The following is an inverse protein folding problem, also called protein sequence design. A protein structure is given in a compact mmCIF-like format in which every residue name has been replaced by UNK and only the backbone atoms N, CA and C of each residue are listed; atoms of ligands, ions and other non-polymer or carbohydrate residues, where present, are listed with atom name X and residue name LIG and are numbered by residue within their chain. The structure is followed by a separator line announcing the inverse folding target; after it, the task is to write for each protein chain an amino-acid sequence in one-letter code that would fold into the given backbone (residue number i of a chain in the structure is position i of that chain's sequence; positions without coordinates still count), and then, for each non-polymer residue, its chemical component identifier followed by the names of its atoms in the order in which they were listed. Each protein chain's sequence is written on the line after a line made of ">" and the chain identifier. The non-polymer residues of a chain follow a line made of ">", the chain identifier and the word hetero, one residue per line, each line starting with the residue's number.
data_IF_706770574186
#
_entry.id   IF_706770574186
#
_cell.length_a   1.000
_cell.length_b   1.000
_cell.length_c   1.000
_cell.angle_alpha   90.00
_cell.angle_beta   90.00
_cell.angle_gamma   90.00
#
_symmetry.space_group_name_H-M   'P 1'
#
loop_
_entity.id
_entity.type
_entity.pdbx_description
1 polymer ?
#
# COMPACT_ATOMS: atom_id res chain seq x y z
N UNK A 1 1.36 35.51 7.63
CA UNK A 1 1.03 33.59 7.60
C UNK A 1 2.72 33.36 7.67
N UNK A 2 2.61 32.23 8.94
CA UNK A 2 4.25 31.83 9.36
C UNK A 2 4.63 30.72 8.10
N UNK A 3 5.86 31.34 7.59
CA UNK A 3 6.68 30.38 6.66
C UNK A 3 7.19 29.61 7.56
N UNK A 4 6.92 28.40 7.34
CA UNK A 4 7.46 27.20 8.01
C UNK A 4 8.51 26.46 7.23
N UNK A 5 9.60 26.41 7.59
CA UNK A 5 11.00 25.86 7.14
C UNK A 5 10.98 24.77 6.58
N UNK A 6 11.39 23.96 5.94
CA UNK A 6 11.15 22.41 5.51
C UNK A 6 12.16 22.04 5.11
N UNK A 7 13.19 20.91 4.84
CA UNK A 7 13.91 20.48 3.76
C UNK A 7 12.76 19.63 2.86
N UNK A 8 13.03 19.80 1.28
CA UNK A 8 12.96 18.80 0.44
C UNK A 8 13.73 17.99 -0.20
N UNK A 9 12.51 16.17 0.01
CA UNK A 9 13.27 15.18 0.17
C UNK A 9 12.74 14.89 -1.78
N UNK A 10 13.50 14.58 -2.71
CA UNK A 10 13.19 14.37 -4.08
C UNK A 10 13.05 12.57 -4.14
N UNK A 11 11.41 12.20 -4.44
CA UNK A 11 11.51 11.11 -4.65
C UNK A 11 11.15 10.78 -6.39
N UNK A 12 11.79 10.39 -7.04
CA UNK A 12 11.66 10.21 -8.57
C UNK A 12 12.68 11.09 -9.18
N UNK A 13 12.76 11.15 -10.38
CA UNK A 13 13.14 11.92 -11.62
C UNK A 13 11.59 12.63 -12.08
N UNK A 14 11.65 14.12 -12.61
CA UNK A 14 10.89 14.79 -13.19
C UNK A 14 9.55 15.01 -12.47
N UNK A 15 9.56 15.12 -11.20
CA UNK A 15 8.51 15.49 -10.38
C UNK A 15 7.97 17.00 -10.18
N UNK A 16 6.82 17.55 -10.33
CA UNK A 16 6.18 18.99 -10.18
C UNK A 16 5.56 19.06 -8.89
N UNK A 17 5.24 18.26 -8.41
CA UNK A 17 4.17 18.34 -7.31
C UNK A 17 5.21 17.51 -6.87
N UNK A 18 4.47 18.69 -4.89
CA UNK A 18 5.20 17.86 -4.07
C UNK A 18 4.19 17.76 -2.80
N UNK A 19 4.63 16.83 -1.62
CA UNK A 19 3.41 16.44 -0.68
C UNK A 19 3.95 17.25 0.73
N UNK A 20 3.70 18.04 1.50
CA UNK A 20 4.14 18.15 2.64
C UNK A 20 3.37 18.13 3.98
N UNK A 21 4.26 17.44 4.62
CA UNK A 21 3.87 16.74 5.62
C UNK A 21 4.13 16.84 7.55
N UNK A 22 3.40 17.56 8.09
CA UNK A 22 3.61 18.48 9.95
C UNK A 22 3.17 17.90 10.57
N UNK A 23 3.82 18.05 11.70
CA UNK A 23 3.17 17.30 13.17
C UNK A 23 2.97 18.13 13.53
N UNK A 24 2.38 18.38 14.75
CA UNK A 24 2.27 19.32 15.89
C UNK A 24 1.99 18.62 17.18
N UNK A 25 2.40 19.13 18.21
CA UNK A 25 1.05 18.88 19.35
C UNK A 25 -0.16 19.75 19.38
N UNK A 26 -1.49 18.85 19.69
CA UNK A 26 -2.55 19.19 20.06
C UNK A 26 -2.57 19.78 21.04
N UNK A 27 -2.15 19.97 22.00
CA UNK A 27 -2.25 20.99 22.85
C UNK A 27 -1.39 22.22 22.74
N UNK A 28 -0.58 22.21 21.78
CA UNK A 28 -0.13 23.30 21.71
C UNK A 28 -0.27 23.16 19.73
N UNK A 29 -1.30 23.91 19.16
CA UNK A 29 -1.44 23.57 18.07
C UNK A 29 -0.18 24.86 16.62
N UNK A 30 0.00 25.64 17.55
CA UNK A 30 0.54 26.71 16.82
C UNK A 30 2.46 26.50 17.02
N UNK A 31 2.28 25.33 17.57
CA UNK A 31 3.78 24.74 17.33
C UNK A 31 4.37 23.43 16.65
N UNK A 32 4.66 23.49 15.10
CA UNK A 32 4.75 22.46 14.47
C UNK A 32 6.30 21.79 15.26
N UNK A 33 6.14 20.96 15.18
CA UNK A 33 7.33 19.66 16.10
C UNK A 33 8.37 19.14 14.67
N UNK A 34 7.97 18.95 13.72
CA UNK A 34 8.81 18.60 12.62
C UNK A 34 7.96 18.70 11.02
N UNK A 35 8.36 19.13 10.11
CA UNK A 35 7.97 19.33 8.86
C UNK A 35 8.93 18.44 7.80
N UNK A 36 8.32 18.11 6.75
CA UNK A 36 8.84 17.58 5.54
C UNK A 36 8.50 18.01 4.33
N UNK A 37 8.98 18.35 3.19
CA UNK A 37 8.46 18.61 2.12
C UNK A 37 8.97 17.06 1.10
N UNK A 38 8.15 16.39 0.56
CA UNK A 38 8.49 14.90 -0.22
C UNK A 38 8.05 15.99 -1.93
N UNK A 39 9.19 15.42 -2.52
CA UNK A 39 8.60 15.72 -4.01
C UNK A 39 8.71 14.64 -4.78
N UNK A 40 7.45 13.81 -5.25
CA UNK A 40 6.93 12.58 -5.42
C UNK A 40 5.52 13.23 -6.34
N UNK A 41 5.34 12.36 -7.70
CA UNK A 41 4.33 12.56 -8.09
C UNK A 41 3.16 12.39 -7.36
N UNK A 42 1.88 13.43 -7.30
CA UNK A 42 0.73 13.11 -6.02
C UNK A 42 0.07 11.82 -6.25
N UNK A 43 0.20 11.15 -4.86
CA UNK A 43 0.27 9.74 -4.75
C UNK A 43 -1.18 9.85 -3.80
N UNK A 44 -1.09 8.63 -3.22
CA UNK A 44 -2.18 8.41 -2.37
C UNK A 44 -1.13 7.77 -1.11
N UNK A 45 -1.87 8.17 0.33
CA UNK A 45 -1.36 8.08 1.30
C UNK A 45 -1.91 7.08 1.82
N UNK A 46 -1.12 5.58 2.45
CA UNK A 46 -1.47 4.72 3.43
C UNK A 46 -1.21 4.89 5.23
N UNK A 47 -1.51 5.37 6.59
CA UNK A 47 -0.97 5.27 7.44
C UNK A 47 -0.86 4.27 8.38
N UNK A 48 -0.01 3.60 9.28
CA UNK A 48 -0.16 2.93 10.35
C UNK A 48 0.09 3.34 11.40
N UNK A 49 0.36 2.94 12.08
CA UNK A 49 0.97 3.26 13.95
C UNK A 49 2.07 3.71 14.11
N UNK A 50 2.83 3.42 12.80
CA UNK A 50 4.24 3.94 13.21
C UNK A 50 5.15 4.12 11.87
N UNK A 51 4.23 4.29 10.79
CA UNK A 51 5.00 4.59 9.52
C UNK A 51 3.47 5.46 8.66
N UNK A 52 4.10 6.15 7.53
CA UNK A 52 2.96 6.67 6.28
C UNK A 52 4.25 6.11 5.36
N UNK A 53 3.09 5.88 4.40
CA UNK A 53 3.36 5.04 3.17
C UNK A 53 2.71 6.24 1.82
N UNK A 54 3.56 6.60 1.34
CA UNK A 54 3.23 7.21 0.12
C UNK A 54 3.12 6.95 -1.40
N UNK A 55 2.34 6.45 -1.57
CA UNK A 55 2.52 5.39 -2.84
C UNK A 55 1.48 5.78 -4.23
N UNK A 56 2.28 5.61 -5.06
CA UNK A 56 1.47 6.06 -7.36
C UNK A 56 2.22 5.30 -7.81
N UNK A 57 1.13 4.96 -8.53
CA UNK A 57 1.34 4.49 -9.91
C UNK A 57 2.14 5.03 -10.94
N UNK A 58 3.32 4.29 -11.59
CA UNK A 58 4.12 4.94 -12.83
C UNK A 58 3.50 4.05 -13.98
N UNK A 59 3.63 4.65 -14.64
CA UNK A 59 3.10 4.07 -16.12
C UNK A 59 4.19 5.03 -16.95
N UNK A 60 5.25 5.61 -16.70
CA UNK A 60 5.99 5.91 -17.53
C UNK A 60 7.30 4.51 -18.24
N UNK A 61 7.36 3.46 -17.70
CA UNK A 61 8.21 2.37 -17.98
C UNK A 61 6.92 1.39 -18.60
N UNK A 62 7.68 0.48 -19.85
CA UNK A 62 6.89 -0.50 -20.38
C UNK A 62 6.29 -1.05 -19.53
N UNK A 63 6.50 -0.77 -18.07
CA UNK A 63 5.56 -1.70 -17.14
C UNK A 63 4.84 -1.02 -16.33
N UNK A 64 4.02 -1.43 -15.85
CA UNK A 64 3.28 -0.20 -14.31
C UNK A 64 3.83 -0.54 -12.94
N UNK A 65 3.91 0.07 -12.70
CA UNK A 65 4.48 -0.13 -10.89
C UNK A 65 4.06 0.75 -9.92
N UNK A 66 3.70 -0.32 -8.98
CA UNK A 66 3.36 1.19 -7.47
C UNK A 66 5.14 1.24 -7.20
N UNK A 67 5.39 2.58 -7.01
CA UNK A 67 5.88 2.80 -6.02
C UNK A 67 5.61 3.73 -4.53
N UNK A 68 6.48 3.29 -3.27
CA UNK A 68 6.22 3.29 -2.40
C UNK A 68 7.56 3.81 -1.70
N UNK A 69 6.85 4.83 -0.92
CA UNK A 69 7.86 5.34 -0.18
C UNK A 69 7.84 5.60 1.42
N UNK A 70 8.33 5.23 2.71
CA UNK A 70 7.83 5.01 3.59
C UNK A 70 8.69 6.35 4.53
N UNK A 71 7.66 6.63 5.18
CA UNK A 71 8.31 7.72 6.45
C UNK A 71 7.46 7.49 7.95
N UNK A 72 9.02 6.47 8.44
CA UNK A 72 8.35 6.95 10.01
C UNK A 72 8.38 7.46 10.62
N UNK A 73 7.74 8.00 11.65
CA UNK A 73 7.58 8.73 12.66
C UNK A 73 7.16 8.29 13.99
N UNK A 74 7.99 8.85 15.17
CA UNK A 74 8.03 8.62 16.76
C UNK A 74 8.11 10.05 17.16
N UNK A 75 7.11 9.93 18.53
CA UNK A 75 6.67 11.60 18.95
C UNK A 75 6.92 12.53 18.33
N UNK A 76 6.16 12.78 17.08
CA UNK A 76 6.15 13.79 16.30
C UNK A 76 7.57 13.92 14.99
N UNK A 77 8.50 13.46 15.60
CA UNK A 77 9.22 13.26 14.50
C UNK A 77 9.38 12.44 13.37
N UNK A 78 9.97 13.04 12.37
CA UNK A 78 9.54 12.33 10.88
C UNK A 78 10.86 11.96 10.34
N UNK A 79 10.95 10.95 10.28
CA UNK A 79 12.03 10.14 9.23
C UNK A 79 11.96 9.64 8.05
N UNK A 80 12.04 10.05 6.80
CA UNK A 80 12.41 9.48 5.51
C UNK A 80 12.81 7.74 5.54
N UNK A 81 12.64 7.25 5.07
CA UNK A 81 12.84 5.72 5.21
C UNK A 81 13.17 5.52 3.60
N UNK A 82 13.24 4.33 2.81
CA UNK A 82 13.40 3.54 2.43
C UNK A 82 12.18 3.78 1.20
N UNK A 83 13.00 3.94 -0.34
CA UNK A 83 11.50 3.86 -1.56
C UNK A 83 11.81 2.40 -2.22
N UNK A 84 10.71 1.59 -2.20
CA UNK A 84 10.82 0.40 -3.05
C UNK A 84 9.69 0.34 -4.50
N UNK A 85 9.40 -0.64 -4.97
CA UNK A 85 8.42 -0.68 -6.51
C UNK A 85 8.08 -2.10 -6.24
N UNK A 86 6.96 -2.34 -6.32
CA UNK A 86 5.92 -3.76 -7.00
C UNK A 86 5.47 -3.34 -8.39
N UNK A 87 4.98 -4.55 -8.99
CA UNK A 87 4.28 -4.60 -10.10
C UNK A 87 3.13 -4.24 -10.16
N UNK A 88 2.53 -3.77 -11.13
CA UNK A 88 0.80 -3.22 -10.88
C UNK A 88 0.88 -2.03 -10.53
N UNK A 89 -0.36 -1.83 -10.28
CA UNK A 89 -1.37 -0.89 -9.49
C UNK A 89 -1.94 -0.94 -8.03
N UNK A 90 -2.33 -0.35 -7.31
CA UNK A 90 -3.46 -0.69 -6.16
C UNK A 90 -4.62 -0.07 -6.26
N UNK A 91 -5.71 -0.86 -6.43
CA UNK A 91 -7.36 -0.54 -6.74
C UNK A 91 -7.39 0.62 -5.74
N UNK A 92 -7.06 0.46 -4.15
CA UNK A 92 -7.55 1.33 -3.38
C UNK A 92 -6.53 1.02 -1.95
N UNK A 93 -6.96 2.18 -1.34
CA UNK A 93 -6.30 1.90 0.22
C UNK A 93 -6.55 1.07 0.91
N UNK A 94 -7.25 0.14 0.60
CA UNK A 94 -7.82 -1.69 1.51
C UNK A 94 -6.83 -2.32 0.88
N UNK A 95 -6.00 -1.99 -0.17
CA UNK A 95 -4.86 -3.37 -1.05
C UNK A 95 -3.27 -3.23 -0.13
N UNK A 96 -2.97 -2.25 0.82
CA UNK A 96 -2.06 -1.99 1.29
C UNK A 96 -2.31 -2.02 2.96
N UNK A 97 -1.24 -2.69 3.68
CA UNK A 97 -1.71 -3.11 5.18
C UNK A 97 -0.28 -2.77 5.83
N UNK A 98 -0.18 -2.36 7.08
CA UNK A 98 1.55 -3.08 7.75
C UNK A 98 1.00 -3.33 9.14
N UNK A 99 1.39 -4.58 9.40
CA UNK A 99 1.00 -5.69 10.27
C UNK A 99 2.58 -6.12 11.14
N UNK A 100 2.96 -6.15 12.13
CA UNK A 100 3.86 -6.64 12.71
C UNK A 100 5.27 -6.60 11.93
N UNK A 101 5.43 -5.05 11.65
CA UNK A 101 6.50 -4.43 10.73
C UNK A 101 7.16 -4.91 9.65
N UNK A 102 5.75 -5.51 8.98
CA UNK A 102 6.05 -6.01 7.41
C UNK A 102 4.87 -5.21 6.74
N UNK A 103 5.08 -4.81 5.18
CA UNK A 103 4.27 -3.90 4.52
C UNK A 103 3.72 -4.71 3.49
N UNK A 104 2.35 -5.20 3.75
CA UNK A 104 1.56 -6.36 2.68
C UNK A 104 0.97 -5.15 1.41
N UNK A 105 1.29 -5.79 0.35
CA UNK A 105 0.79 -4.94 -0.88
C UNK A 105 0.18 -6.02 -1.72
N UNK A 106 -0.96 -5.51 -2.53
CA UNK A 106 -2.12 -6.32 -3.40
C UNK A 106 -2.23 -5.88 -4.15
N UNK A 107 -1.17 -5.82 -5.24
CA UNK A 107 -1.07 -4.95 -6.87
C UNK A 107 -1.90 -6.01 -7.90
N UNK A 108 -2.59 -4.95 -8.88
CA UNK A 108 -3.06 -6.13 -10.37
C UNK A 108 -2.16 -4.86 -10.69
N UNK A 109 -1.61 -6.14 -12.24
CA UNK A 109 -0.89 -5.34 -13.01
C UNK A 109 -1.39 -5.97 -14.25
N UNK A 110 -1.59 -5.10 -15.35
CA UNK A 110 -2.11 -5.18 -16.85
C UNK A 110 -0.87 -5.51 -17.64
N UNK A 111 0.37 -5.61 -17.42
CA UNK A 111 1.69 -5.95 -18.20
C UNK A 111 1.71 -7.10 -19.46
N UNK A 112 0.30 -8.04 -19.00
CA UNK A 112 0.39 -9.06 -19.77
C UNK A 112 -1.11 -8.48 -21.22
N UNK A 113 -1.49 -9.87 -21.44
CA UNK A 113 -2.59 -10.04 -22.37
C UNK A 113 -3.55 -10.07 -21.73
N UNK A 114 -3.60 -10.18 -19.74
CA UNK A 114 -5.13 -10.54 -18.92
C UNK A 114 -4.28 -9.93 -17.63
N UNK A 115 -5.11 -8.93 -16.88
CA UNK A 115 -4.84 -8.78 -15.92
C UNK A 115 -3.98 -10.08 -14.88
N UNK A 116 -3.25 -9.86 -13.80
CA UNK A 116 -2.73 -10.69 -12.50
C UNK A 116 -2.56 -10.12 -11.86
N UNK A 117 -2.93 -10.67 -10.45
CA UNK A 117 -2.69 -10.29 -9.32
C UNK A 117 -1.27 -11.25 -8.67
N UNK A 118 -0.82 -10.22 -7.39
CA UNK A 118 0.36 -10.12 -6.92
C UNK A 118 0.11 -10.24 -5.06
N UNK A 119 0.37 -10.92 -4.14
CA UNK A 119 0.62 -10.09 -2.84
C UNK A 119 2.12 -10.31 -2.79
N UNK A 120 2.78 -8.84 -2.77
CA UNK A 120 4.13 -8.95 -1.97
C UNK A 120 4.18 -8.85 -0.08
N UNK A 121 4.94 -8.95 -0.19
CA UNK A 121 5.46 -8.47 1.62
C UNK A 121 6.71 -8.19 1.85
N UNK A 122 7.36 -6.82 2.19
CA UNK A 122 8.43 -5.85 2.18
C UNK A 122 8.78 -5.84 3.95
N UNK A 123 10.09 -5.71 4.06
CA UNK A 123 10.01 -6.02 5.37
C UNK A 123 10.30 -4.40 6.41
N UNK A 124 10.85 -4.14 6.57
CA UNK A 124 11.04 -2.84 7.84
C UNK A 124 11.61 -1.70 7.08
N UNK A 125 12.82 -2.26 6.49
CA UNK A 125 14.16 -2.26 5.12
C UNK A 125 13.31 -1.89 3.69
N UNK A 126 11.93 -2.01 3.13
CA UNK A 126 11.14 -2.33 2.49
C UNK A 126 11.96 -3.39 1.03
N UNK A 127 12.47 -3.88 1.90
CA UNK A 127 12.85 -5.41 0.75
C UNK A 127 11.65 -6.35 0.47
N UNK A 128 11.67 -6.90 -0.30
CA UNK A 128 10.85 -7.73 -0.87
C UNK A 128 11.22 -9.20 -0.12
N UNK A 129 10.36 -9.66 1.22
CA UNK A 129 10.95 -10.99 1.58
C UNK A 129 9.69 -12.30 1.48
N UNK A 130 8.69 -11.84 1.09
CA UNK A 130 7.68 -12.86 0.37
C UNK A 130 6.62 -12.19 -0.85
N UNK A 131 6.19 -13.52 -1.12
CA UNK A 131 5.53 -13.03 -2.66
C UNK A 131 4.81 -14.25 -2.76
N UNK A 132 3.05 -13.66 -3.11
CA UNK A 132 2.22 -15.03 -3.97
C UNK A 132 1.72 -13.60 -5.44
N UNK A 133 2.74 -15.26 -6.49
CA UNK A 133 2.66 -14.18 -7.85
C UNK A 133 1.15 -15.06 -8.37
N UNK A 134 0.88 -14.22 -9.41
CA UNK A 134 0.18 -14.91 -10.32
C UNK A 134 -1.46 -15.44 -9.97
N UNK A 135 -2.20 -14.91 -9.08
CA UNK A 135 -3.49 -14.92 -8.56
C UNK A 135 -4.34 -14.28 -9.55
N UNK A 136 -5.46 -15.26 -9.69
CA UNK A 136 -6.61 -15.08 -10.44
C UNK A 136 -6.54 -14.31 -11.44
N UNK A 137 -5.86 -14.96 -12.48
CA UNK A 137 -5.37 -14.82 -13.95
C UNK A 137 -5.95 -14.14 -14.81
N UNK A 138 -6.64 -13.22 -15.34
CA UNK A 138 -8.44 -12.76 -16.41
C UNK A 138 -8.78 -11.83 -15.50
N UNK A 139 -8.67 -11.73 -13.63
CA UNK A 139 -9.19 -10.66 -13.48
C UNK A 139 -8.68 -9.78 -12.54
N UNK A 140 -9.11 -8.75 -11.89
CA UNK A 140 -8.29 -7.36 -11.23
C UNK A 140 -8.99 -7.75 -9.48
N UNK A 141 -8.76 -6.97 -8.38
CA UNK A 141 -8.76 -6.97 -7.40
C UNK A 141 -9.84 -5.85 -7.02
N UNK A 142 -10.89 -5.86 -6.81
CA UNK A 142 -11.83 -4.96 -6.55
C UNK A 142 -11.65 -4.55 -4.94
N UNK A 143 -11.77 -5.95 -4.14
CA UNK A 143 -11.81 -5.08 -2.29
C UNK A 143 -10.81 -5.98 -1.96
N UNK A 144 -10.09 -5.23 -1.05
CA UNK A 144 -9.18 -6.11 0.18
C UNK A 144 -9.70 -5.86 1.77
N UNK A 145 -9.38 -6.68 2.09
CA UNK A 145 -9.31 -6.43 3.89
C UNK A 145 -8.15 -7.27 4.67
N UNK A 146 -7.60 -6.84 5.49
CA UNK A 146 -6.40 -7.59 5.91
C UNK A 146 -7.25 -7.91 7.48
N UNK A 147 -7.31 -8.81 8.07
CA UNK A 147 -7.60 -9.18 9.31
C UNK A 147 -6.55 -10.35 9.76
N UNK A 148 -6.40 -10.02 11.08
CA UNK A 148 -5.20 -10.83 11.65
C UNK A 148 -4.18 -11.86 10.63
N UNK A 149 -4.13 -13.11 10.57
CA UNK A 149 -3.21 -13.72 10.10
C UNK A 149 -3.45 -13.86 8.46
N UNK A 150 -4.53 -12.69 8.16
CA UNK A 150 -5.31 -13.42 6.55
C UNK A 150 -5.33 -11.99 5.86
N UNK A 151 -5.41 -12.51 4.70
CA UNK A 151 -6.34 -11.10 3.53
C UNK A 151 -7.15 -11.93 3.12
N UNK A 152 -7.96 -11.38 3.09
CA UNK A 152 -9.56 -11.85 2.17
C UNK A 152 -9.67 -10.73 0.78
N UNK A 153 -9.71 -10.86 -0.40
CA UNK A 153 -9.81 -10.19 -1.23
C UNK A 153 -11.21 -10.73 -2.39
N UNK A 154 -11.69 -9.78 -2.96
CA UNK A 154 -12.35 -9.91 -3.91
C UNK A 154 -11.52 -9.82 -5.47
N UNK A 155 -11.90 -10.92 -6.41
CA UNK A 155 -11.81 -10.16 -7.78
C UNK A 155 -12.99 -9.85 -8.81
N UNK A 156 -12.68 -9.42 -9.92
CA UNK A 156 -13.82 -9.21 -10.83
C UNK A 156 -13.55 -9.74 -11.93
N UNK A 157 -14.50 -10.39 -12.67
CA UNK A 157 -14.38 -10.39 -14.15
C UNK A 157 -15.82 -10.46 -14.89
N UNK A 158 -16.61 -11.76 -14.58
CA UNK A 158 -17.81 -12.18 -14.55
C UNK A 158 -18.77 -12.93 -13.05
N UNK A 159 -17.77 -13.22 -12.42
CA UNK A 159 -18.29 -13.96 -11.04
C UNK A 159 -17.26 -12.97 -10.02
N UNK A 160 -17.84 -12.94 -8.46
CA UNK A 160 -17.07 -12.48 -7.58
C UNK A 160 -16.22 -13.36 -6.86
N UNK A 161 -15.19 -14.20 -7.00
CA UNK A 161 -14.63 -15.25 -6.10
C UNK A 161 -14.13 -14.42 -5.25
N UNK A 162 -14.21 -14.58 -3.90
CA UNK A 162 -13.57 -14.63 -2.42
C UNK A 162 -12.54 -15.34 -2.20
N UNK A 163 -11.02 -15.12 -2.22
CA UNK A 163 -9.67 -15.40 -2.37
C UNK A 163 -9.26 -14.86 -0.74
N UNK A 164 -8.55 -16.14 -0.12
CA UNK A 164 -8.50 -15.64 1.13
C UNK A 164 -6.64 -16.15 1.02
N UNK A 165 -5.76 -15.34 1.86
CA UNK A 165 -4.74 -15.94 1.67
C UNK A 165 -3.89 -15.63 3.44
N UNK A 166 -2.94 -16.70 3.28
CA UNK A 166 -2.40 -16.81 4.74
C UNK A 166 -1.27 -15.87 5.25
N UNK A 167 -1.09 -14.85 5.72
CA UNK A 167 0.48 -14.28 5.85
C UNK A 167 0.69 -14.21 7.12
N UNK A 168 0.62 -15.24 8.59
CA UNK A 168 0.78 -15.56 9.38
C UNK A 168 2.46 -15.63 9.16
N UNK A 169 3.18 -16.33 8.18
CA UNK A 169 4.69 -16.29 8.03
C UNK A 169 4.76 -15.02 6.82
N UNK A 170 5.27 -14.28 7.08
CA UNK A 170 5.75 -12.79 5.82
C UNK A 170 6.44 -13.38 5.09
N UNK A 171 7.52 -14.80 5.51
CA UNK A 171 8.64 -14.91 4.54
C UNK A 171 8.08 -15.82 3.27
N UNK A 172 6.79 -16.60 3.57
CA UNK A 172 5.92 -17.56 3.29
C UNK A 172 4.63 -17.61 3.31
N UNK A 173 4.17 -16.40 2.52
CA UNK A 173 2.70 -16.12 2.49
C UNK A 173 2.09 -16.97 1.52
N UNK A 174 0.55 -17.39 2.00
CA UNK A 174 0.05 -18.57 0.67
C UNK A 174 -1.34 -18.66 0.65
N UNK A 175 -1.50 -18.62 -0.64
CA UNK A 175 -2.76 -18.72 -1.19
C UNK A 175 -3.78 -20.30 -0.15
N UNK A 176 -4.72 -19.80 0.41
CA UNK A 176 -5.87 -21.08 0.97
C UNK A 176 -6.71 -21.71 0.12
N UNK A 177 -7.35 -20.64 -0.53
CA UNK A 177 -8.27 -21.26 -1.84
C UNK A 177 -9.26 -20.00 -1.88
N UNK A 178 -10.04 -20.19 -2.95
CA UNK A 178 -10.89 -19.42 -2.96
C UNK A 178 -12.72 -19.88 -2.88
N UNK A 179 -13.58 -18.77 -2.55
CA UNK A 179 -14.85 -19.25 -2.67
C UNK A 179 -15.69 -18.66 -3.70
N UNK A 180 -16.30 -18.98 -4.66
CA UNK A 180 -17.32 -18.63 -5.81
C UNK A 180 -18.64 -18.10 -4.77
N UNK A 181 -18.69 -17.15 -5.07
CA UNK A 181 -20.10 -16.59 -4.57
C UNK A 181 -20.83 -15.62 -5.81
N UNK A 182 -22.14 -16.22 -5.31
CA UNK A 182 -22.93 -15.65 -6.26
C UNK A 182 -23.90 -14.13 -6.02
N UNK A 183 -22.98 -13.09 -6.98
CA UNK A 183 -23.41 -11.52 -6.98
C UNK A 183 -22.85 -10.84 -7.28
N UNK A 184 -23.02 -9.74 -6.99
CA UNK A 184 -21.68 -8.72 -6.84
C UNK A 184 -21.33 -8.22 -5.99
N UNK A 185 -20.03 -7.73 -5.27
CA UNK A 185 -19.40 -7.53 -3.92
C UNK A 185 -18.77 -6.54 -4.24
N UNK A 186 -19.52 -5.34 -3.47
CA UNK A 186 -19.03 -4.10 -3.29
C UNK A 186 -17.84 -3.87 -2.28
N UNK A 187 -18.29 -4.44 -1.64
CA UNK A 187 -17.71 -4.28 -0.14
C UNK A 187 -17.35 -5.43 0.47
N UNK A 188 -16.47 -5.37 1.65
CA UNK A 188 -15.86 -6.09 2.34
C UNK A 188 -15.96 -5.62 3.71
N UNK A 189 -16.59 -6.01 4.37
CA UNK A 189 -16.92 -5.82 5.95
C UNK A 189 -16.76 -7.30 6.98
N UNK A 190 -15.70 -6.84 8.27
CA UNK A 190 -15.61 -8.00 8.84
C UNK A 190 -16.86 -7.57 10.48
N UNK A 191 -17.36 -8.17 10.71
CA UNK A 191 -18.60 -8.10 11.98
C UNK A 191 -17.80 -7.74 13.03
N UNK A 192 -16.71 -8.89 12.92
CA UNK A 192 -16.04 -9.12 14.38
C UNK A 192 -14.59 -9.79 14.05
N UNK A 193 -13.97 -9.15 14.99
CA UNK A 193 -11.92 -9.61 14.60
C UNK A 193 -11.80 -10.94 14.92
N UNK A 194 -12.72 -12.05 14.73
CA UNK A 194 -13.12 -13.50 15.19
C UNK A 194 -13.04 -14.49 13.65
#
# INVERSE_FOLDING_TARGET
>A
GKVISYDCFYIGEDTYSGTVISSFDVDKPDKTIDAKCIMNNSGEVYVSGNAMYLYHSDWSASRELTKISKISFEDGVMKTGETTSVNGYLNDKFAINEQGGYLYVLPTSNTGSQPVNSLHVLDKDMNEVGVINEIARGESIYAARFVGKYVYFITYRQTDPLFVADISNPTAPKLLGELEVSGFSEYLHMWDDT
#
